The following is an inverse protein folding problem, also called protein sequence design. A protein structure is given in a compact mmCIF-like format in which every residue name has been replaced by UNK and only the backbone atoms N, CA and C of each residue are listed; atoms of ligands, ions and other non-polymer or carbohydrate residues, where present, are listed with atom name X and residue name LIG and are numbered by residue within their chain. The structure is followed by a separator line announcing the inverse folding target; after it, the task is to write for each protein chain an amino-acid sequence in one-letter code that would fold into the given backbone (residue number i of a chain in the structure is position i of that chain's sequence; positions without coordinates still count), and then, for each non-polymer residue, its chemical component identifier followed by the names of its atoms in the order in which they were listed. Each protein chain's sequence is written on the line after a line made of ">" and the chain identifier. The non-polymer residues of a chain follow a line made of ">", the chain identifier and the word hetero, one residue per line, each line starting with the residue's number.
data_IF_569220332266
#
_entry.id   IF_569220332266
#
_cell.length_a   1.000
_cell.length_b   1.000
_cell.length_c   1.000
_cell.angle_alpha   90.00
_cell.angle_beta   90.00
_cell.angle_gamma   90.00
#
_symmetry.space_group_name_H-M   'P 1'
#
loop_
_entity.id
_entity.type
_entity.pdbx_description
1 polymer ?
#
# COMPACT_ATOMS: atom_id res chain seq x y z
N UNK A 1 -15.41 15.10 -10.94
CA UNK A 1 -14.99 15.02 -9.31
C UNK A 1 -13.60 15.44 -9.24
N UNK A 2 -14.25 16.11 -7.78
CA UNK A 2 -13.66 17.29 -6.89
C UNK A 2 -12.51 15.79 -5.56
N UNK A 3 -11.09 16.12 -6.09
CA UNK A 3 -10.47 15.43 -5.41
C UNK A 3 -10.18 16.35 -3.70
N UNK A 4 -10.45 15.52 -3.06
CA UNK A 4 -10.39 16.36 -1.44
C UNK A 4 -8.92 16.17 -1.45
N UNK A 5 -8.19 17.64 -1.52
CA UNK A 5 -7.52 17.87 -1.02
C UNK A 5 -7.30 17.54 0.86
N UNK A 6 -6.86 16.88 0.91
CA UNK A 6 -6.17 16.88 2.52
C UNK A 6 -4.97 17.29 2.80
N UNK A 7 -4.69 18.25 3.79
CA UNK A 7 -3.77 19.22 4.18
C UNK A 7 -3.22 18.28 5.62
N UNK A 8 -2.09 17.50 5.24
CA UNK A 8 -1.35 17.07 6.47
C UNK A 8 -0.54 18.39 7.40
N UNK A 9 -1.28 18.26 8.85
CA UNK A 9 -0.44 19.47 9.56
C UNK A 9 0.04 19.25 10.89
N UNK A 10 -0.26 17.83 11.00
CA UNK A 10 1.50 17.06 11.54
C UNK A 10 2.81 16.65 10.88
N UNK A 11 3.66 16.80 11.32
CA UNK A 11 4.52 16.62 10.82
C UNK A 11 5.49 15.17 10.78
N UNK A 12 4.54 14.90 12.20
CA UNK A 12 5.70 13.46 12.32
C UNK A 12 4.71 12.38 10.93
N UNK A 13 3.32 12.90 10.68
CA UNK A 13 2.90 12.00 9.64
C UNK A 13 3.16 12.56 8.59
N UNK A 14 3.73 14.00 8.24
CA UNK A 14 4.63 14.08 6.60
C UNK A 14 6.22 13.22 6.49
N UNK A 15 6.69 12.96 7.66
CA UNK A 15 7.60 12.58 7.90
C UNK A 15 7.68 10.91 7.76
N UNK A 16 6.72 10.26 7.92
CA UNK A 16 5.73 8.59 8.20
C UNK A 16 5.78 8.53 6.26
N UNK A 17 4.90 9.90 6.01
CA UNK A 17 4.69 9.01 4.35
C UNK A 17 5.72 10.22 3.31
N UNK A 18 6.41 10.40 3.79
CA UNK A 18 7.70 10.48 3.03
C UNK A 18 8.74 9.25 3.10
N UNK A 19 9.19 8.70 4.14
CA UNK A 19 9.82 7.17 4.30
C UNK A 19 8.51 6.35 3.43
N UNK A 20 7.81 6.31 3.68
CA UNK A 20 6.92 5.42 2.38
C UNK A 20 7.35 5.44 1.15
N UNK A 21 6.79 6.47 1.16
CA UNK A 21 7.33 7.39 -0.53
C UNK A 21 8.62 7.09 -1.33
N UNK A 22 9.11 6.95 -0.09
CA UNK A 22 11.14 6.80 -0.62
C UNK A 22 11.02 5.43 -0.77
N UNK A 23 10.61 4.26 0.14
CA UNK A 23 10.35 3.16 -0.22
C UNK A 23 9.96 2.13 -1.20
N UNK A 24 10.93 1.81 -2.06
CA UNK A 24 10.44 1.01 -3.19
C UNK A 24 9.66 0.16 -3.67
N UNK A 25 9.62 -0.85 -2.54
CA UNK A 25 8.31 -1.67 -2.92
C UNK A 25 7.15 -0.83 -2.36
N UNK A 26 6.60 -0.25 -1.27
CA UNK A 26 5.54 0.52 -1.07
C UNK A 26 5.40 1.14 -2.46
N UNK A 27 6.03 1.93 -2.86
CA UNK A 27 5.62 2.72 -4.25
C UNK A 27 5.22 1.55 -5.40
N UNK A 28 5.66 0.46 -5.50
CA UNK A 28 6.04 -0.78 -6.59
C UNK A 28 4.31 -1.39 -6.25
N UNK A 29 3.88 -1.12 -4.50
CA UNK A 29 2.72 -2.38 -4.80
C UNK A 29 1.23 -1.22 -4.66
N UNK A 30 1.56 -0.02 -4.52
CA UNK A 30 0.70 1.68 -4.99
C UNK A 30 0.41 1.37 -6.53
N UNK A 31 1.52 1.34 -7.11
CA UNK A 31 1.67 1.68 -8.61
C UNK A 31 0.64 0.20 -9.03
N UNK A 32 1.28 -0.84 -8.38
CA UNK A 32 0.71 -2.58 -8.81
C UNK A 32 -0.76 -2.23 -8.67
N UNK A 33 -1.50 -1.57 -7.59
CA UNK A 33 -2.71 -1.68 -7.20
C UNK A 33 -3.48 -0.37 -7.84
N UNK A 34 -3.37 0.62 -8.70
CA UNK A 34 -3.62 1.64 -8.89
C UNK A 34 -4.97 1.81 -9.67
N UNK A 35 -4.90 0.99 -10.49
CA UNK A 35 -6.13 0.51 -11.55
C UNK A 35 -7.00 -0.62 -11.20
N UNK A 36 -6.00 -1.53 -10.50
CA UNK A 36 -7.06 -2.79 -10.25
C UNK A 36 -6.49 -3.76 -8.75
N UNK A 37 -7.75 -4.06 -7.94
CA UNK A 37 -6.93 -4.81 -6.71
C UNK A 37 -6.91 -5.54 -6.98
N UNK A 38 -5.25 -6.38 -6.32
CA UNK A 38 -4.52 -7.80 -6.08
C UNK A 38 -4.11 -7.78 -4.99
N UNK A 39 -4.45 -9.36 -5.13
CA UNK A 39 -4.09 -10.12 -4.11
C UNK A 39 -2.61 -10.17 -3.72
N UNK A 40 -2.10 -10.68 -2.42
CA UNK A 40 -0.92 -9.99 -1.85
C UNK A 40 0.17 -11.63 -3.06
N UNK A 41 -0.39 -12.67 -2.89
CA UNK A 41 0.17 -13.61 -4.16
C UNK A 41 0.75 -12.68 -5.22
N UNK A 42 -0.46 -12.22 -6.05
CA UNK A 42 -0.72 -11.73 -7.30
C UNK A 42 0.97 -11.14 -6.79
N UNK A 43 0.79 -9.82 -6.77
CA UNK A 43 2.06 -9.05 -6.01
C UNK A 43 3.35 -9.23 -6.48
N UNK A 44 3.48 -10.53 -5.45
CA UNK A 44 4.49 -11.23 -4.99
C UNK A 44 5.35 -11.89 -6.24
N UNK A 45 4.32 -12.62 -7.26
CA UNK A 45 4.51 -13.29 -8.04
C UNK A 45 4.54 -12.20 -8.96
N UNK A 46 4.33 -11.06 -9.78
CA UNK A 46 4.40 -10.37 -10.62
C UNK A 46 5.32 -9.30 -10.57
N UNK A 47 5.68 -8.54 -9.87
CA UNK A 47 7.12 -7.97 -8.95
C UNK A 47 8.01 -8.95 -8.45
N UNK A 48 7.98 -9.91 -8.05
CA UNK A 48 9.13 -10.96 -8.20
C UNK A 48 9.88 -10.47 -6.82
N UNK A 49 8.48 -9.78 -5.18
CA UNK A 49 8.80 -9.85 -4.03
C UNK A 49 8.55 -10.86 -3.42
N UNK A 50 9.40 -11.25 -2.33
CA UNK A 50 9.27 -12.00 -1.38
C UNK A 50 7.62 -11.57 -0.28
N UNK A 51 6.38 -12.56 -0.65
CA UNK A 51 5.48 -12.43 0.09
C UNK A 51 5.24 -11.74 1.46
N UNK A 52 6.22 -12.17 2.23
CA UNK A 52 6.64 -11.45 3.48
C UNK A 52 6.75 -10.59 3.58
N UNK A 53 7.94 -9.53 2.27
CA UNK A 53 8.05 -8.15 2.38
C UNK A 53 6.41 -7.86 1.59
N UNK A 54 5.77 -8.54 0.95
CA UNK A 54 4.19 -7.89 0.80
C UNK A 54 3.82 -7.73 1.66
N UNK A 55 3.38 -8.26 2.79
CA UNK A 55 2.74 -8.26 3.60
C UNK A 55 3.04 -7.43 4.95
N UNK A 56 4.54 -7.33 5.20
CA UNK A 56 4.92 -6.19 5.90
C UNK A 56 4.03 -4.46 5.53
N UNK A 57 4.53 -4.55 4.35
CA UNK A 57 3.99 -3.28 3.76
C UNK A 57 3.24 -2.76 2.90
N UNK A 58 1.91 -3.94 2.83
CA UNK A 58 0.93 -3.71 2.73
C UNK A 58 0.08 -3.40 4.23
N UNK A 59 0.82 -4.05 5.66
CA UNK A 59 0.35 -3.46 7.04
C UNK A 59 0.84 -1.84 6.86
N UNK A 60 2.23 -1.59 6.64
CA UNK A 60 2.53 -0.02 6.69
C UNK A 60 1.61 0.87 5.95
N UNK A 61 1.20 0.48 4.70
CA UNK A 61 0.48 1.33 3.71
C UNK A 61 -1.21 1.52 4.47
N UNK A 62 -1.32 0.03 5.02
CA UNK A 62 -2.59 -0.08 5.60
C UNK A 62 -2.91 1.44 6.87
N UNK A 63 -1.88 0.78 7.92
CA UNK A 63 -2.13 1.47 9.08
C UNK A 63 -1.79 3.17 8.95
N UNK A 64 -1.12 3.79 7.68
CA UNK A 64 -1.03 4.58 7.00
C UNK A 64 -2.18 5.69 6.33
N UNK A 65 -3.10 4.61 6.26
CA UNK A 65 -4.33 5.09 5.55
C UNK A 65 -3.74 5.05 4.19
N UNK A 66 -3.24 4.70 3.86
CA UNK A 66 -2.81 4.92 1.90
C UNK A 66 -3.66 3.81 1.63
N UNK A 67 -3.73 2.67 1.74
CA UNK A 67 -4.33 1.63 1.23
C UNK A 67 -5.85 0.82 1.97
N UNK A 68 -6.62 0.57 1.43
CA UNK A 68 -7.57 -0.10 2.09
C UNK A 68 -7.39 -1.64 1.95
N UNK A 69 -7.18 -2.59 2.66
CA UNK A 69 -7.04 -4.39 2.49
C UNK A 69 -8.40 -4.50 2.84
N UNK A 70 -8.93 -5.45 1.41
CA UNK A 70 -10.58 -6.10 2.12
C UNK A 70 -9.99 -7.56 2.17
N UNK A 71 -10.05 -7.71 3.05
CA UNK A 71 -10.42 -9.54 3.49
C UNK A 71 -11.77 -10.27 2.42
N UNK A 72 -11.83 -11.34 1.69
CA UNK A 72 -12.41 -11.90 0.85
C UNK A 72 -12.54 -12.90 1.76
N UNK A 73 -13.65 -12.80 2.88
CA UNK A 73 -14.08 -14.61 3.45
C UNK A 73 -14.28 -15.20 1.91
N UNK A 74 -13.79 -16.54 1.80
CA UNK A 74 -14.27 -17.62 0.92
C UNK A 74 -13.18 -17.45 -0.17
N UNK A 75 -12.43 -18.55 0.73
CA UNK A 75 -11.53 -19.90 0.21
C UNK A 75 -11.24 -20.94 0.96
N UNK A 76 -12.22 -22.16 0.71
CA UNK A 76 -12.14 -23.21 1.43
C UNK A 76 -13.22 -23.44 2.96
#
# INVERSE_FOLDING_TARGET
>A
MLQTTRRINDEERKFALFEILSDQYSRTILDGTLHKPKSAIEISQEYHIPISTIYKRLQTLHDNKLMAICYNDFQY
#
